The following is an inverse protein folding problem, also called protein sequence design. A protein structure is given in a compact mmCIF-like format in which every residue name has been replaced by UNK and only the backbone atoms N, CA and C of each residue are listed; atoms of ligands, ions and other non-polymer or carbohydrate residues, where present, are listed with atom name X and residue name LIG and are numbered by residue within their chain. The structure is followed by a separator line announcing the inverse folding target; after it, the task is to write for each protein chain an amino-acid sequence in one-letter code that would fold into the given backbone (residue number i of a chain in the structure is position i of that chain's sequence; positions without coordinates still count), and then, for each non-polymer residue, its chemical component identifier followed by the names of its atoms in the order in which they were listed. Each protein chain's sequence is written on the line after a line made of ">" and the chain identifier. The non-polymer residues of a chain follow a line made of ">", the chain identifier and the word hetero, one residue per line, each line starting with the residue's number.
data_IF_081473964400
#
_entry.id   IF_081473964400
#
_cell.length_a   1.000
_cell.length_b   1.000
_cell.length_c   1.000
_cell.angle_alpha   90.00
_cell.angle_beta   90.00
_cell.angle_gamma   90.00
#
_symmetry.space_group_name_H-M   'P 1'
#
loop_
_entity.id
_entity.type
_entity.pdbx_description
1 polymer ?
#
# COMPACT_ATOMS: atom_id res chain seq x y z
N UNK A 1 25.52 -25.00 5.95
CA UNK A 1 24.55 -24.51 6.51
C UNK A 1 24.04 -23.24 7.16
N UNK A 2 25.00 -22.09 7.26
CA UNK A 2 24.62 -20.77 7.24
C UNK A 2 24.41 -19.83 6.19
N UNK A 3 24.77 -20.42 4.88
CA UNK A 3 24.15 -19.84 3.49
C UNK A 3 22.43 -20.25 2.95
N UNK A 4 21.94 -20.65 3.63
CA UNK A 4 20.40 -21.08 3.27
C UNK A 4 19.42 -20.24 3.97
N UNK A 5 19.48 -19.02 5.39
CA UNK A 5 19.59 -18.39 6.33
C UNK A 5 18.34 -17.24 4.95
N UNK A 6 19.92 -16.34 4.86
CA UNK A 6 19.18 -15.60 3.65
C UNK A 6 18.44 -15.46 2.48
N UNK A 7 18.54 -16.87 1.98
CA UNK A 7 17.23 -17.06 0.73
C UNK A 7 15.95 -17.37 1.23
N UNK A 8 15.76 -18.45 2.59
CA UNK A 8 14.39 -17.97 3.26
C UNK A 8 13.97 -16.78 3.75
N UNK A 9 14.61 -15.97 4.41
CA UNK A 9 14.32 -14.46 4.80
C UNK A 9 14.01 -13.68 3.30
N UNK A 10 14.67 -13.80 2.52
CA UNK A 10 14.19 -13.33 1.20
C UNK A 10 13.06 -13.87 0.68
N UNK A 11 13.25 -15.17 0.44
CA UNK A 11 11.21 -15.85 -0.01
C UNK A 11 10.73 -15.74 0.58
N UNK A 12 10.55 -15.24 2.28
CA UNK A 12 9.60 -14.86 3.59
C UNK A 12 9.28 -13.49 3.33
N UNK A 13 10.52 -12.63 2.33
CA UNK A 13 10.01 -11.31 2.37
C UNK A 13 9.29 -11.11 0.62
N UNK A 14 9.59 -11.68 0.17
CA UNK A 14 9.06 -12.02 -1.32
C UNK A 14 7.44 -12.49 -1.24
N UNK A 15 7.30 -13.67 -0.20
CA UNK A 15 5.75 -14.18 -0.58
C UNK A 15 5.32 -12.93 0.64
N UNK A 16 5.27 -12.88 1.61
CA UNK A 16 4.61 -11.31 2.50
C UNK A 16 4.34 -10.29 1.55
N UNK A 17 5.00 -10.05 0.62
CA UNK A 17 4.87 -8.82 -0.76
C UNK A 17 3.70 -8.94 -1.71
N UNK A 18 3.58 -9.86 -1.94
CA UNK A 18 2.50 -10.70 -2.50
C UNK A 18 1.16 -10.61 -1.78
N UNK A 19 1.52 -11.35 -0.41
CA UNK A 19 0.47 -11.24 0.38
C UNK A 19 0.19 -9.72 1.06
N UNK A 20 0.50 -8.92 0.94
CA UNK A 20 0.68 -7.90 1.59
C UNK A 20 -0.27 -6.90 0.37
N UNK A 21 -0.07 -7.05 -0.73
CA UNK A 21 -0.83 -6.14 -1.79
C UNK A 21 -2.48 -6.57 -2.49
N UNK A 22 -2.85 -7.76 -1.88
CA UNK A 22 -3.97 -7.77 -1.69
C UNK A 22 -4.61 -8.33 -0.82
N UNK A 23 -3.93 -8.09 0.43
CA UNK A 23 -4.39 -8.00 1.80
C UNK A 23 -4.63 -9.54 2.31
N UNK A 24 -3.85 -10.75 2.10
CA UNK A 24 -4.42 -11.87 2.61
C UNK A 24 -4.60 -11.86 4.22
N UNK A 25 -5.49 -11.96 4.90
CA UNK A 25 -5.26 -12.08 6.09
C UNK A 25 -5.03 -13.11 7.19
N UNK A 26 -3.97 -14.04 6.71
CA UNK A 26 -3.37 -14.75 6.61
C UNK A 26 -2.08 -13.95 7.44
N UNK A 27 -1.66 -13.24 6.97
CA UNK A 27 -0.29 -12.58 6.91
C UNK A 27 -0.27 -11.36 8.15
N UNK A 28 -1.04 -11.10 8.52
CA UNK A 28 -1.30 -10.14 9.60
C UNK A 28 -0.83 -10.68 10.85
N UNK A 29 -1.48 -12.44 11.28
CA UNK A 29 -0.72 -13.02 12.65
C UNK A 29 0.60 -13.40 12.08
N UNK A 30 0.86 -14.21 10.85
CA UNK A 30 2.66 -14.48 10.51
C UNK A 30 3.18 -13.08 11.03
N UNK A 31 2.63 -11.77 10.59
CA UNK A 31 4.14 -10.92 10.76
C UNK A 31 3.95 -10.58 12.60
N UNK A 32 2.90 -10.49 13.69
CA UNK A 32 2.93 -10.04 14.74
C UNK A 32 3.46 -11.76 15.64
N UNK A 33 3.49 -12.98 15.07
CA UNK A 33 4.16 -13.76 15.25
C UNK A 33 5.81 -14.25 14.85
N UNK A 34 6.03 -13.37 13.80
CA UNK A 34 7.24 -12.97 13.83
C UNK A 34 8.18 -12.37 13.89
N UNK A 35 7.68 -11.14 13.92
CA UNK A 35 7.94 -9.96 15.32
C UNK A 35 8.12 -9.82 16.43
N UNK A 36 7.03 -11.12 17.43
CA UNK A 36 7.63 -11.78 18.67
C UNK A 36 8.73 -12.15 18.45
N UNK A 37 8.68 -13.30 17.65
CA UNK A 37 10.00 -13.93 17.11
C UNK A 37 11.41 -13.69 17.16
N UNK A 38 11.00 -12.58 16.44
CA UNK A 38 12.73 -11.62 15.58
C UNK A 38 12.76 -10.65 17.15
N UNK A 39 11.72 -10.28 18.08
CA UNK A 39 12.02 -9.34 19.47
C UNK A 39 13.02 -10.42 20.36
N UNK A 40 12.43 -11.86 20.24
CA UNK A 40 12.94 -12.85 21.51
C UNK A 40 14.21 -13.12 20.68
N UNK A 41 14.09 -12.98 20.18
CA UNK A 41 15.59 -13.59 19.72
C UNK A 41 16.84 -12.57 19.52
N UNK A 42 15.90 -11.19 19.33
CA UNK A 42 17.03 -10.11 19.80
C UNK A 42 17.37 -9.86 21.25
N UNK A 43 16.50 -10.29 21.88
CA UNK A 43 16.82 -9.83 23.54
C UNK A 43 17.31 -11.00 23.87
N UNK A 44 17.15 -12.14 23.57
CA UNK A 44 18.34 -13.97 23.71
C UNK A 44 19.40 -13.18 23.32
N UNK A 45 20.10 -12.73 22.27
CA UNK A 45 21.49 -12.45 21.13
C UNK A 45 22.05 -11.50 22.10
N UNK A 46 21.50 -10.63 22.34
CA UNK A 46 22.15 -9.36 23.39
C UNK A 46 22.32 -9.66 24.85
N UNK A 47 21.27 -10.56 25.60
CA UNK A 47 21.98 -11.31 26.79
C UNK A 47 22.99 -12.36 26.54
N UNK A 48 23.20 -13.04 25.82
CA UNK A 48 23.76 -14.00 25.06
C UNK A 48 25.66 -13.16 25.19
N UNK A 49 25.38 -11.79 24.10
CA UNK A 49 26.25 -11.23 23.66
C UNK A 49 27.51 -10.33 24.83
N UNK A 50 26.71 -9.71 25.35
CA UNK A 50 26.57 -9.37 26.96
C UNK A 50 27.66 -10.02 27.84
N UNK A 51 27.23 -11.56 27.82
CA UNK A 51 27.97 -12.33 28.78
C UNK A 51 29.42 -12.93 27.95
N UNK A 52 29.25 -12.67 26.51
CA UNK A 52 30.59 -13.61 25.88
C UNK A 52 31.53 -12.38 25.74
N UNK A 53 31.39 -11.19 26.17
CA UNK A 53 32.18 -10.32 26.19
C UNK A 53 33.16 -9.98 24.09
N UNK A 54 33.93 -9.78 24.23
CA UNK A 54 34.38 -9.17 22.82
C UNK A 54 33.69 -10.19 21.75
N UNK A 55 33.29 -11.36 21.80
CA UNK A 55 32.93 -12.32 20.78
C UNK A 55 31.38 -12.32 20.53
N UNK A 56 31.06 -11.05 21.58
CA UNK A 56 29.54 -10.71 21.68
C UNK A 56 29.33 -9.50 21.25
N UNK A 57 29.75 -8.63 20.54
CA UNK A 57 30.29 -7.54 20.08
C UNK A 57 29.16 -7.66 18.71
N UNK A 58 29.86 -8.37 17.97
CA UNK A 58 29.08 -9.10 16.67
C UNK A 58 27.63 -9.40 16.55
N UNK A 59 27.29 -10.10 17.86
CA UNK A 59 25.49 -10.26 17.91
C UNK A 59 25.03 -8.73 18.38
N UNK A 60 25.38 -8.17 19.29
CA UNK A 60 25.04 -6.59 19.77
C UNK A 60 24.70 -5.78 18.29
N UNK A 61 25.80 -5.89 18.08
CA UNK A 61 26.24 -5.17 16.12
C UNK A 61 25.02 -5.74 15.43
N UNK A 62 24.85 -6.98 15.05
CA UNK A 62 23.61 -7.86 13.96
C UNK A 62 22.48 -7.06 15.16
N UNK A 63 21.80 -7.10 16.19
CA UNK A 63 20.83 -7.09 16.83
C UNK A 63 20.11 -5.19 16.88
N UNK A 64 21.46 -4.62 16.88
CA UNK A 64 21.12 -2.97 16.47
C UNK A 64 20.62 -2.99 14.96
N UNK A 65 21.55 -3.41 14.09
CA UNK A 65 21.43 -3.54 12.58
C UNK A 65 19.95 -3.93 12.42
N UNK A 66 19.82 -5.21 12.86
CA UNK A 66 18.34 -5.68 12.74
C UNK A 66 17.19 -4.64 13.03
N UNK A 67 17.03 -4.03 14.09
CA UNK A 67 16.54 -3.16 15.06
C UNK A 67 16.49 -1.55 13.74
N UNK A 68 17.84 -1.25 13.80
CA UNK A 68 17.59 -0.61 12.41
C UNK A 68 17.19 -0.30 11.26
N UNK A 69 17.10 -1.58 10.55
CA UNK A 69 16.33 -1.83 9.54
C UNK A 69 15.01 -2.38 9.46
N UNK A 70 14.05 -2.70 10.73
CA UNK A 70 12.66 -2.44 11.03
C UNK A 70 12.23 -1.02 11.32
N UNK A 71 12.96 -0.47 11.84
CA UNK A 71 12.41 1.49 11.71
C UNK A 71 12.46 1.59 11.24
N UNK A 72 13.54 1.00 9.80
CA UNK A 72 13.55 2.07 8.35
C UNK A 72 12.15 1.33 7.57
N UNK A 73 11.61 0.38 7.82
CA UNK A 73 10.43 -0.45 7.01
C UNK A 73 9.34 0.65 7.14
N UNK A 74 8.92 1.66 7.47
CA UNK A 74 7.60 2.21 7.36
C UNK A 74 8.32 3.08 6.02
N UNK A 75 9.56 3.70 6.22
CA UNK A 75 10.09 4.61 5.07
C UNK A 75 10.06 4.16 4.03
N UNK A 76 10.06 2.72 3.80
CA UNK A 76 11.33 1.78 2.83
C UNK A 76 9.49 1.83 1.99
N UNK A 77 8.62 1.16 2.98
CA UNK A 77 7.59 1.59 1.95
C UNK A 77 6.61 2.50 1.29
N UNK A 78 6.81 3.56 2.47
CA UNK A 78 6.61 4.54 1.67
C UNK A 78 7.27 4.94 0.02
N UNK A 79 8.26 4.74 0.50
CA UNK A 79 9.38 5.63 -1.00
C UNK A 79 8.80 4.56 -1.90
N UNK A 80 8.56 2.97 -1.92
CA UNK A 80 8.76 1.86 -2.44
C UNK A 80 6.72 2.19 -3.45
N UNK A 81 5.58 2.93 -2.52
CA UNK A 81 4.36 3.24 -2.71
C UNK A 81 4.70 4.55 -3.94
N UNK A 82 5.73 5.52 -3.58
CA UNK A 82 6.08 6.50 -4.22
C UNK A 82 6.91 6.16 -6.12
N UNK A 83 7.17 5.13 -5.89
CA UNK A 83 8.07 4.64 -6.92
C UNK A 83 6.84 3.60 -7.93
N UNK A 84 6.25 2.76 -6.90
CA UNK A 84 5.16 2.32 -7.61
C UNK A 84 4.06 3.12 -8.70
N UNK A 85 3.66 4.28 -7.90
CA UNK A 85 3.09 5.56 -8.39
C UNK A 85 3.78 6.04 -9.77
N UNK A 86 5.37 6.46 -9.72
CA UNK A 86 5.85 6.88 -10.59
C UNK A 86 5.64 6.20 -12.23
N UNK A 87 5.99 5.24 -11.65
CA UNK A 87 5.84 3.64 -12.63
C UNK A 87 4.54 3.26 -13.54
N UNK A 88 3.63 3.33 -12.94
CA UNK A 88 2.54 3.55 -13.56
C UNK A 88 1.59 4.49 -13.45
N UNK A 89 1.94 6.33 -13.41
CA UNK A 89 1.80 7.05 -13.76
C UNK A 89 1.25 7.59 -15.02
N UNK A 90 1.70 6.85 -16.05
CA UNK A 90 1.34 6.84 -17.49
C UNK A 90 0.72 6.39 -17.85
N UNK A 91 0.30 4.59 -17.39
CA UNK A 91 -1.10 4.43 -17.85
C UNK A 91 -1.82 4.65 -16.80
N UNK A 92 -1.88 5.01 -15.80
CA UNK A 92 -3.29 5.89 -14.93
C UNK A 92 -3.66 7.15 -16.03
N UNK A 93 -2.70 8.24 -16.53
CA UNK A 93 -3.47 9.14 -16.92
C UNK A 93 -3.71 8.58 -18.88
N UNK A 94 -3.25 7.56 -19.06
CA UNK A 94 -3.96 7.13 -20.17
C UNK A 94 -5.45 6.46 -19.84
N UNK A 95 -5.83 5.88 -18.97
CA UNK A 95 -7.00 5.71 -18.51
C UNK A 95 -8.23 6.69 -17.83
N UNK A 96 -7.56 7.85 -17.68
CA UNK A 96 -8.20 9.44 -17.46
C UNK A 96 -8.55 9.98 -18.37
N UNK A 97 -7.90 9.68 -19.43
CA UNK A 97 -7.89 10.55 -20.80
C UNK A 97 -8.99 9.25 -21.59
N UNK A 98 -8.89 8.53 -21.70
CA UNK A 98 -10.33 7.44 -21.71
C UNK A 98 -11.55 8.04 -21.49
N UNK A 99 -11.69 8.06 -19.71
CA UNK A 99 -12.73 8.72 -19.16
C UNK A 99 -13.38 9.82 -19.69
N UNK A 100 -12.15 10.99 -20.13
CA UNK A 100 -12.42 11.89 -20.30
C UNK A 100 -13.15 12.13 -21.53
N UNK A 101 -12.81 11.36 -22.82
CA UNK A 101 -13.04 10.95 -24.14
C UNK A 101 -14.40 10.26 -23.98
N UNK A 102 -14.90 9.49 -22.88
CA UNK A 102 -16.22 9.16 -22.65
C UNK A 102 -16.22 8.11 -23.07
N UNK A 103 -14.94 6.99 -23.11
CA UNK A 103 -15.29 5.65 -23.68
C UNK A 103 -14.55 4.64 -22.75
N UNK A 104 -14.79 5.01 -21.22
CA UNK A 104 -14.96 4.59 -19.95
C UNK A 104 -16.18 5.20 -19.00
N UNK A 105 -16.58 4.98 -19.22
CA UNK A 105 -18.15 5.77 -18.33
C UNK A 105 -18.39 5.20 -16.55
N UNK A 106 -18.51 5.96 -15.51
CA UNK A 106 -19.09 5.34 -14.49
C UNK A 106 -20.71 4.21 -15.00
N UNK A 107 -20.32 2.99 -14.28
CA UNK A 107 -21.92 2.36 -14.24
C UNK A 107 -22.30 2.52 -12.99
N UNK A 108 -23.25 1.45 -12.14
CA UNK A 108 -23.59 1.77 -10.76
C UNK A 108 -22.65 2.02 -9.86
N UNK A 109 -23.14 2.89 -8.70
CA UNK A 109 -22.47 3.63 -7.63
C UNK A 109 -21.06 4.02 -8.03
N UNK A 110 -20.71 4.75 -9.69
CA UNK A 110 -20.33 5.25 -10.06
C UNK A 110 -18.40 4.12 -10.00
N UNK A 111 -18.87 3.08 -10.42
CA UNK A 111 -17.84 2.03 -10.70
C UNK A 111 -17.72 1.80 -12.15
N UNK A 112 -16.70 2.10 -12.65
CA UNK A 112 -16.55 1.48 -14.32
C UNK A 112 -15.48 0.07 -13.97
N UNK A 113 -15.50 -0.72 -15.23
CA UNK A 113 -14.75 -1.58 -15.47
C UNK A 113 -13.39 -1.23 -16.19
N UNK A 114 -12.20 -1.72 -16.10
CA UNK A 114 -11.28 -1.30 -17.31
C UNK A 114 -11.15 -2.79 -18.20
N UNK A 115 -10.82 -2.35 -19.14
CA UNK A 115 -10.41 -3.34 -20.09
C UNK A 115 -8.90 -4.06 -19.60
N UNK A 116 -8.56 -5.17 -20.18
CA UNK A 116 -7.41 -6.47 -19.78
C UNK A 116 -6.29 -5.97 -20.17
N UNK A 117 -5.84 -4.77 -20.53
CA UNK A 117 -4.95 -4.25 -21.11
C UNK A 117 -3.93 -2.95 -20.01
N UNK A 118 -5.07 -2.56 -19.41
CA UNK A 118 -4.87 -1.70 -17.81
C UNK A 118 -4.96 -2.44 -16.67
N UNK A 119 -5.57 -3.55 -16.72
CA UNK A 119 -5.30 -4.58 -15.06
C UNK A 119 -3.93 -4.21 -14.30
N UNK A 120 -2.67 -3.97 -14.59
CA UNK A 120 -1.86 -4.28 -14.51
C UNK A 120 -1.88 -3.03 -13.32
N UNK A 121 -2.86 -1.98 -13.63
CA UNK A 121 -2.65 -0.55 -12.57
C UNK A 121 -3.30 -1.01 -11.79
N UNK A 122 -4.00 -1.89 -11.37
CA UNK A 122 -5.08 -2.38 -10.72
C UNK A 122 -4.88 -4.16 -9.84
N UNK A 123 -3.88 -4.14 -9.25
CA UNK A 123 -3.48 -5.56 -8.74
C UNK A 123 -4.46 -5.80 -7.76
N UNK A 124 -5.47 -5.26 -7.55
CA UNK A 124 -6.49 -6.21 -6.51
C UNK A 124 -7.80 -6.01 -6.62
N UNK A 125 -8.15 -5.27 -7.76
CA UNK A 125 -9.37 -4.92 -8.81
C UNK A 125 -9.68 -5.07 -10.11
N UNK A 126 -10.60 -5.03 -10.70
CA UNK A 126 -10.31 -4.63 -11.87
C UNK A 126 -11.82 -3.27 -12.27
N UNK A 127 -11.74 -2.57 -11.58
CA UNK A 127 -12.74 -1.25 -11.15
C UNK A 127 -11.94 -0.44 -10.64
N UNK A 128 -12.25 0.70 -11.74
CA UNK A 128 -11.89 2.26 -11.20
C UNK A 128 -13.59 2.96 -10.88
N UNK A 129 -13.54 3.76 -9.91
CA UNK A 129 -14.31 5.01 -9.44
C UNK A 129 -14.01 5.78 -10.31
N UNK A 130 -15.44 6.91 -10.84
CA UNK A 130 -15.12 8.04 -11.43
C UNK A 130 -16.58 8.19 -11.50
N UNK A 131 -16.37 9.81 -10.94
CA UNK A 131 -16.87 11.06 -10.21
C UNK A 131 -16.88 11.83 -11.07
N UNK A 132 -17.92 12.52 -11.74
CA UNK A 132 -17.82 13.74 -12.87
C UNK A 132 -18.79 14.52 -12.30
N UNK A 133 -18.24 15.99 -11.67
CA UNK A 133 -19.15 17.16 -11.09
C UNK A 133 -18.94 18.91 -11.23
N UNK A 134 -19.27 19.33 -10.67
CA UNK A 134 -19.01 20.86 -10.84
C UNK A 134 -17.65 21.49 -10.57
N UNK A 135 -16.92 20.43 -10.06
CA UNK A 135 -15.74 20.73 -9.76
C UNK A 135 -14.61 20.09 -10.44
N UNK A 136 -14.70 19.29 -11.16
CA UNK A 136 -14.06 18.55 -12.77
C UNK A 136 -14.52 16.75 -12.35
N UNK A 137 -13.03 16.15 -13.53
CA UNK A 137 -13.35 14.92 -12.62
C UNK A 137 -12.67 14.26 -11.54
N UNK A 138 -12.93 13.42 -11.33
CA UNK A 138 -12.12 12.61 -9.86
C UNK A 138 -12.18 10.97 -10.72
N UNK A 139 -10.92 10.56 -10.30
CA UNK A 139 -10.85 8.93 -11.00
C UNK A 139 -10.58 8.14 -10.19
N UNK A 140 -10.40 7.25 -9.07
CA UNK A 140 -9.72 6.49 -8.22
C UNK A 140 -9.16 5.22 -8.88
N UNK A 141 -8.19 4.90 -8.53
CA UNK A 141 -7.31 3.31 -8.81
C UNK A 141 -7.38 2.93 -7.72
N UNK A 142 -7.74 1.59 -7.11
CA UNK A 142 -7.88 1.08 -6.35
C UNK A 142 -6.32 0.06 -6.39
N UNK A 143 -5.99 0.68 -5.09
CA UNK A 143 -4.07 0.00 -5.05
C UNK A 143 -4.45 -1.12 -3.83
N UNK A 144 -5.34 -1.45 -2.96
CA UNK A 144 -5.91 -2.18 -2.05
C UNK A 144 -6.87 -2.43 -1.18
N UNK A 145 -7.44 -3.16 -1.49
CA UNK A 145 -8.96 -3.61 -0.39
C UNK A 145 -8.39 -3.82 0.56
N UNK A 146 -8.95 -3.27 1.75
CA UNK A 146 -8.61 -3.54 3.15
C UNK A 146 -9.62 -4.21 3.85
N UNK A 147 -9.23 -4.96 5.18
CA UNK A 147 -10.30 -5.50 5.46
C UNK A 147 -11.35 -4.66 5.99
N UNK A 148 -12.58 -4.91 6.02
CA UNK A 148 -14.04 -4.38 6.69
C UNK A 148 -14.31 -3.02 5.81
N UNK A 149 -13.96 -2.83 4.59
CA UNK A 149 -14.56 -2.56 3.35
C UNK A 149 -13.79 -1.27 3.08
N UNK A 150 -12.93 -0.94 3.77
CA UNK A 150 -11.76 0.07 3.70
C UNK A 150 -11.09 -0.19 1.93
N UNK A 151 -10.37 0.81 1.76
CA UNK A 151 -9.65 0.87 0.60
C UNK A 151 -8.84 2.17 0.42
N UNK A 152 -7.64 1.75 -0.12
CA UNK A 152 -6.58 2.87 -0.62
C UNK A 152 -6.11 2.79 -2.13
N UNK A 153 -5.82 3.86 -2.61
CA UNK A 153 -5.77 4.02 -4.05
C UNK A 153 -5.11 5.41 -4.64
N UNK A 154 -4.87 5.75 -5.86
CA UNK A 154 -4.40 7.01 -6.43
C UNK A 154 -5.75 7.43 -6.78
N UNK A 155 -5.87 8.83 -6.39
CA UNK A 155 -6.94 9.51 -6.88
C UNK A 155 -6.31 10.79 -8.35
N UNK A 156 -7.02 10.69 -9.26
CA UNK A 156 -6.92 11.86 -10.07
C UNK A 156 -7.79 13.22 -9.50
N UNK A 157 -7.53 14.22 -10.10
CA UNK A 157 -8.41 15.36 -9.44
C UNK A 157 -7.52 16.42 -10.23
N UNK A 158 -8.90 16.77 -11.39
CA UNK A 158 -8.71 17.32 -12.31
C UNK A 158 -8.17 18.87 -11.97
N UNK A 159 -8.92 19.65 -11.07
CA UNK A 159 -8.60 21.16 -10.58
C UNK A 159 -7.22 20.87 -9.71
N UNK A 160 -6.52 19.93 -9.12
CA UNK A 160 -5.36 19.81 -8.05
C UNK A 160 -5.66 20.27 -7.04
N UNK A 161 -6.96 20.11 -6.69
CA UNK A 161 -7.39 20.47 -5.64
C UNK A 161 -7.41 19.55 -4.31
N UNK A 162 -7.11 19.29 -3.17
CA UNK A 162 -7.67 18.44 -2.22
C UNK A 162 -9.05 18.00 -2.58
N UNK A 163 -9.23 16.39 -2.40
CA UNK A 163 -10.54 15.89 -2.49
C UNK A 163 -11.29 16.35 -1.35
N UNK A 164 -12.59 16.61 -1.33
CA UNK A 164 -13.10 16.85 -0.22
C UNK A 164 -13.76 15.63 0.46
N UNK A 165 -14.34 15.26 1.40
CA UNK A 165 -15.32 14.23 2.09
C UNK A 165 -16.92 14.32 1.32
N UNK A 166 -16.82 15.23 0.25
CA UNK A 166 -18.42 14.65 -0.76
C UNK A 166 -17.79 13.88 -1.28
N UNK A 167 -16.59 13.93 -2.16
CA UNK A 167 -16.68 13.15 -3.66
C UNK A 167 -16.65 11.81 -3.06
N UNK A 168 -17.10 11.04 -3.63
CA UNK A 168 -17.39 9.65 -3.82
C UNK A 168 -18.44 9.05 -2.86
N UNK A 169 -19.32 10.12 -2.33
CA UNK A 169 -20.94 9.40 -1.46
C UNK A 169 -21.17 8.26 -1.86
N UNK A 170 -21.68 7.65 -2.92
CA UNK A 170 -21.94 6.63 -3.51
C UNK A 170 -21.18 5.44 -2.98
N UNK A 171 -20.36 5.06 -2.62
CA UNK A 171 -19.11 4.77 -2.34
C UNK A 171 -19.29 3.79 -0.97
N UNK A 172 -20.03 5.26 0.09
CA UNK A 172 -20.66 5.16 1.55
C UNK A 172 -21.37 4.51 1.95
N UNK A 173 -21.86 2.88 0.99
CA UNK A 173 -23.07 2.44 1.28
C UNK A 173 -22.97 1.80 2.81
N UNK A 174 -22.60 2.35 3.90
CA UNK A 174 -22.29 1.29 4.83
C UNK A 174 -22.20 2.45 6.42
N UNK A 175 -21.34 3.54 6.34
CA UNK A 175 -21.42 4.27 7.28
C UNK A 175 -21.07 5.74 7.40
N UNK A 176 -21.37 6.73 8.13
CA UNK A 176 -20.85 7.71 8.25
C UNK A 176 -19.16 8.26 8.15
N UNK A 177 -18.59 8.09 7.24
CA UNK A 177 -16.78 8.33 7.48
C UNK A 177 -16.08 8.86 6.56
N UNK A 178 -14.95 9.79 6.58
CA UNK A 178 -14.39 10.20 6.26
C UNK A 178 -12.73 10.01 5.19
N UNK A 179 -12.26 10.26 4.28
CA UNK A 179 -10.99 9.97 4.26
C UNK A 179 -10.57 10.16 4.86
N UNK A 180 -9.65 8.69 5.94
CA UNK A 180 -8.98 9.10 6.74
C UNK A 180 -7.66 9.27 7.05
N UNK A 181 -6.86 9.59 5.03
CA UNK A 181 -5.96 10.22 4.88
C UNK A 181 -5.74 10.77 3.21
N UNK A 182 -5.61 11.72 3.31
CA UNK A 182 -5.34 12.38 2.02
C UNK A 182 -3.94 12.73 1.78
N UNK A 183 -2.91 12.23 1.34
CA UNK A 183 -1.35 12.82 0.68
C UNK A 183 -1.35 12.98 -0.83
N UNK A 184 -0.93 14.25 -0.94
CA UNK A 184 -0.70 14.58 -2.43
C UNK A 184 0.35 14.80 -2.70
N UNK A 185 0.52 13.23 -3.53
CA UNK A 185 2.04 12.73 -4.49
C UNK A 185 2.23 13.31 -5.83
N UNK A 186 1.23 14.13 -6.75
CA UNK A 186 1.71 14.66 -7.83
C UNK A 186 0.93 16.33 -7.52
N UNK A 187 0.46 17.09 -8.63
CA UNK A 187 0.05 18.00 -8.83
C UNK A 187 -1.68 17.38 -9.07
N UNK A 188 -1.55 16.70 -9.72
CA UNK A 188 -3.18 16.31 -9.69
C UNK A 188 -3.30 15.17 -8.96
N UNK A 189 -2.83 14.24 -8.70
CA UNK A 189 -2.44 13.44 -8.04
C UNK A 189 -2.85 13.15 -6.08
N UNK A 190 -3.36 12.34 -5.86
CA UNK A 190 -3.68 12.20 -4.40
C UNK A 190 -3.52 10.91 -3.61
N UNK A 191 -2.64 10.23 -3.05
CA UNK A 191 -2.94 8.92 -1.89
C UNK A 191 -4.28 9.14 -1.41
N UNK A 192 -4.64 8.57 -1.39
CA UNK A 192 -6.20 8.42 -0.81
C UNK A 192 -6.46 6.93 0.26
N UNK A 193 -6.71 6.93 1.34
CA UNK A 193 -7.36 5.87 2.50
C UNK A 193 -8.49 6.35 2.72
N UNK A 194 -9.62 5.38 2.70
CA UNK A 194 -10.72 5.53 3.02
C UNK A 194 -10.76 3.99 4.34
N UNK A 195 -11.41 4.50 5.51
CA UNK A 195 -11.39 3.67 6.51
C UNK A 195 -13.02 4.07 7.00
N UNK A 196 -13.67 2.74 7.52
CA UNK A 196 -14.57 2.94 8.18
C UNK A 196 -15.11 2.63 9.29
#
# INVERSE_FOLDING_TARGET
>A
MLLLIPSILVLAALSLDLGLACENLLVYPIYMVGGLFGLLAVIIGIGLGVRAGRKGLFFVVLCVAVIGAYALLPNILDWRQSLEFVWKRAGYMEVVDLVREGNIKPGDKSLAEIDSDHRYLLPCTSQIAIEDNSRGLFVIFFTSNRMFGEFSGHMYVEDGQAPSVQQFRELRALGPEQWSHIKRVDANWFYVIWSH
#
